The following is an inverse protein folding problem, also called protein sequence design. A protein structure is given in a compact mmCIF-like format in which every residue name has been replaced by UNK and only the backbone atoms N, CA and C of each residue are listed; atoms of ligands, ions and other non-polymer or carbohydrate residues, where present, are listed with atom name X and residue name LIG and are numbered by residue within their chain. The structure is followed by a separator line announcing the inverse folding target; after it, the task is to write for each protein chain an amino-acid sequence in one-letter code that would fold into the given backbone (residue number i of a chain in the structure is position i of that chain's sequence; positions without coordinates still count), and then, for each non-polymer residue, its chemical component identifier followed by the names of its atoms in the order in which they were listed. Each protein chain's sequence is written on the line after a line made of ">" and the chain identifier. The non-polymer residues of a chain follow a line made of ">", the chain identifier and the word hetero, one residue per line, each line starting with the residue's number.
data_IF_029611692666
#
_entry.id   IF_029611692666
#
_cell.length_a   1.000
_cell.length_b   1.000
_cell.length_c   1.000
_cell.angle_alpha   90.00
_cell.angle_beta   90.00
_cell.angle_gamma   90.00
#
_symmetry.space_group_name_H-M   'P 1'
#
loop_
_entity.id
_entity.type
_entity.pdbx_description
1 polymer ?
#
# COMPACT_ATOMS: atom_id res chain seq x y z
N UNK A 1 39.78 -6.68 -6.26
CA UNK A 1 38.73 -6.42 -7.02
C UNK A 1 37.10 -6.54 -6.43
N UNK A 2 36.51 -5.66 -5.95
CA UNK A 2 35.24 -5.86 -5.26
C UNK A 2 34.22 -6.52 -5.41
N UNK A 3 33.66 -7.11 -4.73
CA UNK A 3 32.53 -8.23 -4.58
C UNK A 3 31.38 -7.57 -5.09
N UNK A 4 31.45 -6.47 -5.40
CA UNK A 4 30.45 -5.47 -6.08
C UNK A 4 30.36 -5.72 -7.62
N UNK A 5 31.71 -5.80 -8.18
CA UNK A 5 32.31 -5.83 -9.88
C UNK A 5 32.14 -7.39 -10.23
N UNK A 6 32.23 -8.49 -9.40
CA UNK A 6 32.14 -9.72 -9.59
C UNK A 6 30.47 -9.88 -9.77
N UNK A 7 29.79 -9.71 -9.00
CA UNK A 7 28.37 -9.91 -9.01
C UNK A 7 27.18 -9.14 -10.05
N UNK A 8 28.53 -7.84 -10.66
CA UNK A 8 27.75 -7.16 -11.67
C UNK A 8 28.16 -7.75 -13.03
N UNK A 9 28.73 -8.61 -13.21
CA UNK A 9 29.44 -9.17 -14.53
C UNK A 9 28.51 -10.65 -14.41
N UNK A 10 28.06 -11.28 -13.44
CA UNK A 10 27.76 -13.15 -13.44
C UNK A 10 25.99 -12.20 -13.87
N UNK A 11 25.98 -11.41 -12.98
CA UNK A 11 23.92 -10.46 -13.57
C UNK A 11 24.21 -10.20 -15.25
N UNK A 12 25.11 -9.29 -15.58
CA UNK A 12 25.50 -8.87 -16.84
C UNK A 12 25.65 -9.82 -18.31
N UNK A 13 25.59 -11.18 -18.01
CA UNK A 13 25.84 -12.24 -18.99
C UNK A 13 24.30 -13.12 -18.67
N UNK A 14 23.24 -12.55 -17.90
CA UNK A 14 21.92 -12.82 -17.82
C UNK A 14 21.17 -12.12 -19.29
N UNK A 15 21.15 -13.08 -19.79
CA UNK A 15 20.28 -13.01 -21.61
C UNK A 15 19.30 -12.49 -21.57
N UNK A 16 18.29 -12.07 -20.36
CA UNK A 16 17.19 -11.88 -20.05
C UNK A 16 16.90 -10.40 -19.91
N UNK A 17 16.36 -10.08 -21.25
CA UNK A 17 15.91 -8.42 -20.43
C UNK A 17 14.82 -7.99 -19.67
N UNK A 18 14.33 -8.64 -18.99
CA UNK A 18 12.83 -9.09 -18.57
C UNK A 18 13.87 -8.95 -16.88
N UNK A 19 14.45 -10.00 -16.40
CA UNK A 19 15.73 -9.65 -15.70
C UNK A 19 16.41 -8.55 -15.20
N UNK A 20 17.08 -8.48 -16.31
CA UNK A 20 18.38 -7.23 -16.26
C UNK A 20 17.29 -5.81 -15.45
N UNK A 21 16.28 -5.62 -16.32
CA UNK A 21 15.25 -4.66 -16.06
C UNK A 21 14.43 -4.79 -14.18
N UNK A 22 14.07 -5.84 -14.17
CA UNK A 22 13.92 -5.96 -12.52
C UNK A 22 15.31 -5.89 -11.80
N UNK A 23 16.18 -6.33 -11.90
CA UNK A 23 17.43 -6.18 -11.14
C UNK A 23 17.93 -4.83 -10.88
N UNK A 24 17.84 -4.02 -11.94
CA UNK A 24 17.93 -2.64 -11.75
C UNK A 24 17.06 -2.13 -11.32
N UNK A 25 16.10 -2.34 -11.17
CA UNK A 25 14.73 -1.53 -10.98
C UNK A 25 15.34 -1.39 -9.14
N UNK A 26 15.64 -2.80 -8.82
CA UNK A 26 16.18 -2.88 -7.31
C UNK A 26 17.55 -2.07 -6.80
N UNK A 27 18.44 -2.59 -8.07
CA UNK A 27 19.60 -2.01 -7.67
C UNK A 27 19.65 -0.22 -7.72
N UNK A 28 18.54 0.57 -8.53
CA UNK A 28 19.05 1.90 -8.58
C UNK A 28 18.10 2.32 -7.63
N UNK A 29 17.62 1.88 -6.20
CA UNK A 29 16.63 1.96 -4.98
C UNK A 29 15.31 2.69 -5.57
N UNK A 30 15.14 2.88 -7.10
CA UNK A 30 13.51 2.97 -7.37
C UNK A 30 12.61 1.97 -6.59
N UNK A 31 12.55 1.98 -5.63
CA UNK A 31 11.24 1.05 -5.02
C UNK A 31 9.95 1.35 -5.95
N UNK A 32 9.73 0.35 -6.76
CA UNK A 32 8.19 0.25 -7.36
C UNK A 32 7.52 0.59 -5.67
N UNK A 33 6.48 1.58 -6.03
CA UNK A 33 5.81 2.12 -5.17
C UNK A 33 4.80 0.18 -4.52
N UNK A 34 4.97 0.67 -3.17
CA UNK A 34 4.74 -0.69 -2.42
C UNK A 34 3.23 -1.85 -3.04
N UNK A 35 3.57 -2.46 -4.17
CA UNK A 35 2.10 -3.69 -4.29
C UNK A 35 2.64 -4.40 -2.97
N UNK A 36 2.07 -3.91 -1.73
CA UNK A 36 0.87 -4.96 -1.16
C UNK A 36 1.57 -6.14 -0.48
N UNK A 37 2.15 -5.75 0.15
CA UNK A 37 2.22 -7.25 1.43
C UNK A 37 2.27 -6.45 3.03
N UNK A 38 1.07 -5.51 3.08
CA UNK A 38 0.72 -4.58 4.25
C UNK A 38 -0.11 -5.68 5.34
N UNK A 39 0.64 -6.58 6.04
CA UNK A 39 0.17 -6.78 7.33
C UNK A 39 0.53 -6.06 8.45
N UNK A 40 0.44 -4.85 7.99
CA UNK A 40 0.97 -3.66 8.86
C UNK A 40 -0.33 -2.65 9.45
N UNK A 41 -0.32 -2.21 10.34
CA UNK A 41 -0.88 -0.71 10.93
C UNK A 41 -0.89 0.32 9.24
N UNK A 42 -1.38 0.75 8.85
CA UNK A 42 -1.43 2.13 8.02
C UNK A 42 -1.59 3.47 8.75
N UNK A 43 -0.87 4.39 8.56
CA UNK A 43 -1.01 5.20 8.99
C UNK A 43 -2.13 6.28 8.75
N UNK A 44 -2.70 7.53 8.89
CA UNK A 44 -3.76 8.78 8.72
C UNK A 44 -3.51 9.18 7.05
N UNK A 45 -2.24 9.49 6.74
CA UNK A 45 -2.28 9.67 5.36
C UNK A 45 -2.06 8.61 4.35
N UNK A 46 -1.98 7.22 4.57
CA UNK A 46 -1.81 6.07 3.88
C UNK A 46 -3.30 5.50 3.78
N UNK A 47 -4.03 5.85 4.94
CA UNK A 47 -5.48 5.75 4.74
C UNK A 47 -6.37 6.58 3.95
N UNK A 48 -5.58 7.77 3.99
CA UNK A 48 -7.03 8.86 2.94
C UNK A 48 -6.37 8.79 1.58
N UNK A 49 -4.86 8.31 1.44
CA UNK A 49 -4.70 7.65 -0.16
C UNK A 49 -5.30 6.18 -0.32
N UNK A 50 -5.74 5.79 0.31
CA UNK A 50 -5.99 4.30 -0.03
C UNK A 50 -6.97 4.01 -0.44
N UNK A 51 -8.17 5.35 0.40
CA UNK A 51 -9.57 5.30 0.20
C UNK A 51 -9.62 6.53 -1.33
N UNK A 52 -8.86 6.64 -2.48
CA UNK A 52 -8.46 7.42 -3.34
C UNK A 52 -8.14 8.93 -3.05
N UNK A 53 -7.32 9.36 -2.11
CA UNK A 53 -6.82 10.45 -1.65
C UNK A 53 -8.34 11.26 -1.12
N UNK A 54 -8.69 10.92 -0.48
CA UNK A 54 -9.72 11.71 0.74
C UNK A 54 -9.17 12.50 1.57
N UNK A 55 -10.15 13.80 1.90
CA UNK A 55 -9.42 15.20 3.27
C UNK A 55 -9.57 14.31 4.39
N UNK A 56 -8.84 14.80 5.47
CA UNK A 56 -8.84 14.18 6.69
C UNK A 56 -10.21 14.49 6.95
N UNK A 57 -10.54 15.65 6.99
CA UNK A 57 -12.16 15.63 7.83
C UNK A 57 -12.88 14.58 7.16
N UNK A 58 -12.77 13.91 5.94
CA UNK A 58 -13.75 12.88 5.16
C UNK A 58 -13.67 11.94 6.13
N UNK A 59 -12.38 11.56 6.13
CA UNK A 59 -11.72 10.49 6.79
C UNK A 59 -12.20 10.08 8.54
N UNK A 60 -12.49 11.50 9.08
CA UNK A 60 -12.78 11.46 10.55
C UNK A 60 -14.23 11.24 10.66
N UNK A 61 -15.12 12.10 9.56
CA UNK A 61 -16.80 12.06 9.21
C UNK A 61 -16.96 9.83 9.16
N UNK A 62 -15.87 9.42 8.30
CA UNK A 62 -16.45 8.05 8.11
C UNK A 62 -16.05 6.90 9.18
N UNK A 63 -14.91 7.88 10.15
CA UNK A 63 -14.54 7.32 11.45
C UNK A 63 -15.73 7.34 12.49
N UNK A 64 -16.60 8.38 12.53
CA UNK A 64 -18.14 8.84 13.20
C UNK A 64 -19.34 7.95 12.59
N UNK A 65 -19.48 7.57 11.30
CA UNK A 65 -20.33 6.15 10.46
C UNK A 65 -19.99 5.05 10.58
N UNK A 66 -18.69 5.04 11.54
CA UNK A 66 -18.11 3.04 11.95
C UNK A 66 -16.93 2.55 11.08
N UNK A 67 -16.12 3.22 10.96
CA UNK A 67 -15.00 2.91 9.99
C UNK A 67 -14.09 2.76 11.67
N UNK A 68 -13.64 1.05 11.24
CA UNK A 68 -12.68 0.68 12.43
C UNK A 68 -11.11 1.27 12.14
N UNK A 69 -10.73 1.57 13.32
CA UNK A 69 -9.38 2.20 13.61
C UNK A 69 -8.90 1.50 14.93
N UNK A 70 -7.35 1.75 14.87
CA UNK A 70 -6.59 1.26 16.06
C UNK A 70 -6.22 2.20 16.59
N UNK A 71 -5.79 2.01 17.69
CA UNK A 71 -4.80 3.10 18.41
C UNK A 71 -3.27 2.27 19.06
N UNK A 72 -2.05 2.90 18.49
CA UNK A 72 -1.00 2.37 18.43
C UNK A 72 0.14 3.63 19.10
N UNK A 73 0.58 3.68 20.32
CA UNK A 73 1.41 4.63 21.03
C UNK A 73 0.87 5.79 21.27
N UNK A 74 -0.45 5.79 20.74
CA UNK A 74 -1.26 7.15 21.14
C UNK A 74 -1.62 7.88 19.73
N UNK A 75 -0.92 6.79 18.56
CA UNK A 75 -1.36 7.34 17.11
C UNK A 75 -2.62 6.23 16.91
N UNK A 76 -3.32 7.21 16.36
CA UNK A 76 -4.42 6.67 15.33
C UNK A 76 -4.25 6.16 13.95
N UNK A 77 -4.06 4.78 13.70
CA UNK A 77 -3.53 3.85 12.87
C UNK A 77 -5.14 2.74 12.08
N UNK A 78 -4.68 2.45 10.80
CA UNK A 78 -5.70 1.47 10.46
C UNK A 78 -5.54 0.36 9.73
N UNK A 79 -6.13 -0.56 9.49
CA UNK A 79 -5.62 -2.14 8.77
C UNK A 79 -6.36 -1.89 7.56
N UNK A 80 -5.28 -2.21 6.74
CA UNK A 80 -5.53 -2.70 4.85
C UNK A 80 -7.26 -3.47 4.98
N UNK A 81 -7.24 -4.03 5.40
CA UNK A 81 -8.81 -4.81 5.10
C UNK A 81 -10.04 -4.64 5.74
N UNK A 82 -9.68 -3.91 7.35
CA UNK A 82 -11.18 -3.35 7.54
C UNK A 82 -11.07 -2.10 6.80
N UNK A 83 -10.38 -1.24 5.94
CA UNK A 83 -10.27 -0.63 5.18
C UNK A 83 -11.16 -0.96 4.18
N UNK A 84 -10.59 -2.22 3.63
CA UNK A 84 -10.94 -2.87 2.12
C UNK A 84 -12.39 -3.36 2.72
N UNK A 85 -12.94 -4.04 3.57
CA UNK A 85 -14.28 -4.66 3.97
C UNK A 85 -15.34 -3.37 4.04
N UNK A 86 -14.94 -2.66 5.18
CA UNK A 86 -15.79 -1.24 4.77
C UNK A 86 -15.75 -0.66 3.82
N UNK A 87 -15.25 -0.59 2.36
CA UNK A 87 -15.33 0.37 1.50
C UNK A 87 -16.34 -0.76 0.17
N UNK A 88 -16.50 -2.45 0.49
CA UNK A 88 -16.71 -3.52 0.05
C UNK A 88 -18.51 -3.56 0.75
N UNK A 89 -18.91 -3.11 2.37
CA UNK A 89 -19.78 -3.56 2.28
C UNK A 89 -20.72 -1.91 2.40
N UNK A 90 -20.17 -0.59 2.16
CA UNK A 90 -20.73 0.49 2.04
C UNK A 90 -21.07 0.45 0.69
N UNK A 91 -20.52 -0.08 -0.41
CA UNK A 91 -21.01 -0.32 -1.71
C UNK A 91 -22.83 -1.20 -1.86
N UNK A 92 -22.33 -2.14 -0.85
CA UNK A 92 -23.82 -2.97 -0.87
C UNK A 92 -24.66 -2.38 -0.31
N UNK A 93 -24.63 -1.82 0.49
CA UNK A 93 -25.88 -1.01 1.43
C UNK A 93 -26.73 0.12 0.13
N UNK A 94 -25.44 1.00 -0.37
CA UNK A 94 -26.11 1.87 -0.97
C UNK A 94 -26.85 1.07 -2.58
N UNK A 95 -26.70 0.21 -2.80
CA UNK A 95 -27.00 -0.88 -3.54
C UNK A 95 -28.81 -0.87 -3.64
N UNK A 96 -28.92 -1.39 -2.43
CA UNK A 96 -30.01 -2.04 -1.66
C UNK A 96 -31.14 -0.63 -1.33
N UNK A 97 -30.63 0.72 -0.99
CA UNK A 97 -30.83 1.58 -0.95
C UNK A 97 -31.72 2.28 -2.26
N UNK A 98 -31.47 1.65 -3.27
CA UNK A 98 -32.34 2.22 -4.64
C UNK A 98 -32.82 1.21 -5.42
N UNK A 99 -33.39 0.10 -4.67
CA UNK A 99 -34.31 -0.65 -5.14
C UNK A 99 -35.64 -0.26 -4.27
#
# INVERSE_FOLDING_TARGET
>A
MSLKEDLLKEILAVDNAAVLRKIQGVLAGKHEENVNNNNGFMSVEAAQEFLGGISRGHLWNLRRQGLKFHKVGGRVVFLPDELRNWVFNNRKEQKKARE
#
